data_IF_900091519070
#
_entry.id   IF_900091519070
#
_cell.length_a   1.000
_cell.length_b   1.000
_cell.length_c   1.000
_cell.angle_alpha   90.00
_cell.angle_beta   90.00
_cell.angle_gamma   90.00
#
_symmetry.space_group_name_H-M   'P 1'
#
loop_
_entity.id
_entity.type
_entity.pdbx_description
1 polymer ?
#
# COMPACT_ATOMS: atom_id res chain seq x y z
N UNK A 1 -14.88 0.62 -20.74
CA UNK A 1 -15.00 1.15 -19.65
C UNK A 1 -13.47 0.36 -18.87
N UNK A 2 -12.73 1.32 -18.14
CA UNK A 2 -11.62 0.76 -17.29
C UNK A 2 -11.86 0.24 -15.60
N UNK A 3 -11.16 -0.85 -15.74
CA UNK A 3 -11.19 -1.22 -14.35
C UNK A 3 -9.25 -0.97 -13.77
N UNK A 4 -9.17 -0.40 -13.04
CA UNK A 4 -8.11 0.04 -12.62
C UNK A 4 -7.62 -0.88 -11.14
N UNK A 5 -6.26 -1.24 -10.98
CA UNK A 5 -6.27 -1.59 -9.95
C UNK A 5 -4.64 -1.20 -9.21
N UNK A 6 -4.74 0.01 -8.30
CA UNK A 6 -3.66 0.25 -7.42
C UNK A 6 -3.31 -0.41 -6.75
N UNK A 7 -1.46 -0.59 -6.53
CA UNK A 7 -1.06 -1.25 -5.40
C UNK A 7 -0.16 -0.51 -4.88
N UNK A 8 -0.44 -0.14 -3.38
CA UNK A 8 0.28 0.59 -2.93
C UNK A 8 1.27 -0.25 -2.07
N UNK A 9 2.66 -0.36 -2.38
CA UNK A 9 4.01 -1.19 -1.85
C UNK A 9 4.78 -1.12 -0.68
N UNK A 10 3.96 0.33 -0.35
CA UNK A 10 4.89 1.21 1.04
C UNK A 10 4.39 0.14 2.17
N UNK A 11 5.35 -0.40 2.93
CA UNK A 11 5.10 -1.72 4.25
C UNK A 11 5.96 -0.70 4.91
N UNK A 12 7.40 0.26 4.94
CA UNK A 12 7.82 1.29 5.78
C UNK A 12 6.51 2.29 6.92
N UNK A 13 7.21 2.49 8.00
CA UNK A 13 6.48 2.97 8.71
C UNK A 13 6.67 4.24 8.45
N UNK A 14 5.77 5.31 9.22
CA UNK A 14 5.39 6.86 9.16
C UNK A 14 4.97 7.25 6.94
N UNK A 15 4.71 6.10 6.06
CA UNK A 15 4.79 5.75 4.89
C UNK A 15 3.11 7.08 4.52
N UNK A 16 3.35 8.18 3.54
CA UNK A 16 2.40 8.73 3.14
C UNK A 16 2.55 8.48 1.83
N UNK A 17 2.71 7.29 1.05
CA UNK A 17 2.93 6.44 -0.10
C UNK A 17 0.93 6.28 0.04
N UNK A 18 0.55 5.43 0.75
CA UNK A 18 -0.91 5.06 0.98
C UNK A 18 -1.71 6.59 0.45
N UNK A 19 -1.81 7.84 1.27
CA UNK A 19 -1.95 8.92 0.99
C UNK A 19 -2.37 9.21 -0.36
N UNK A 20 -1.06 9.25 -0.96
CA UNK A 20 -0.53 9.66 -2.68
C UNK A 20 -1.42 8.83 -3.04
N UNK A 21 -1.56 7.23 -3.08
CA UNK A 21 -2.79 6.41 -4.05
C UNK A 21 -3.99 6.65 -3.75
N UNK A 22 -4.49 7.00 -2.44
CA UNK A 22 -6.11 7.55 -2.53
C UNK A 22 -6.03 8.59 -3.24
N UNK A 23 -5.37 10.23 -2.90
CA UNK A 23 -5.70 10.69 -4.04
C UNK A 23 -6.08 10.41 -5.51
N UNK A 24 -4.78 9.39 -5.88
CA UNK A 24 -4.89 8.80 -7.22
C UNK A 24 -5.86 8.17 -7.67
N UNK A 25 -6.71 7.00 -6.49
CA UNK A 25 -7.83 6.73 -6.64
C UNK A 25 -8.95 7.75 -7.27
N UNK A 26 -9.11 8.95 -6.36
CA UNK A 26 -10.56 9.68 -6.77
C UNK A 26 -10.39 10.18 -7.89
N UNK A 27 -8.66 10.71 -8.40
CA UNK A 27 -8.51 11.73 -9.88
C UNK A 27 -9.56 10.04 -10.65
N UNK A 28 -9.05 8.94 -10.83
CA UNK A 28 -9.25 8.25 -11.82
C UNK A 28 -10.78 7.50 -12.06
N UNK A 29 -11.51 7.47 -10.39
CA UNK A 29 -12.88 7.30 -10.28
C UNK A 29 -13.72 8.58 -11.03
N UNK A 30 -13.06 9.61 -11.00
CA UNK A 30 -13.58 11.01 -11.48
C UNK A 30 -13.57 10.82 -13.36
N UNK A 31 -13.13 10.36 -13.86
CA UNK A 31 -12.66 9.67 -15.27
C UNK A 31 -13.82 9.25 -15.95
N UNK A 32 -14.48 9.34 -17.29
CA UNK A 32 -15.65 9.01 -17.63
C UNK A 32 -15.41 7.59 -18.21
N UNK A 33 -14.28 7.19 -18.53
CA UNK A 33 -14.19 6.11 -18.92
C UNK A 33 -13.78 4.94 -17.91
N UNK A 34 -13.69 5.65 -16.53
CA UNK A 34 -12.85 4.36 -15.86
C UNK A 34 -14.39 4.23 -15.00
N UNK A 35 -14.74 2.82 -14.66
CA UNK A 35 -15.82 1.60 -14.30
C UNK A 35 -15.39 2.01 -12.41
N UNK A 36 -14.33 1.53 -12.44
CA UNK A 36 -13.90 1.34 -11.21
C UNK A 36 -12.54 1.33 -10.77
N UNK A 37 -11.99 1.88 -9.53
CA UNK A 37 -10.83 1.45 -9.36
C UNK A 37 -10.89 1.30 -7.80
N UNK A 38 -9.94 0.22 -7.70
CA UNK A 38 -9.67 -0.75 -6.44
C UNK A 38 -8.01 -0.15 -5.77
N UNK A 39 -8.16 0.05 -4.78
CA UNK A 39 -6.81 0.48 -3.57
C UNK A 39 -6.29 -0.73 -2.65
N UNK A 40 -5.53 -1.58 -3.29
CA UNK A 40 -4.63 -2.28 -2.58
C UNK A 40 -3.67 -2.12 -1.61
N UNK A 41 -4.10 -2.36 -0.65
CA UNK A 41 -2.30 -1.63 0.25
C UNK A 41 -1.77 -3.15 0.75
N UNK A 42 -0.54 -3.30 0.50
CA UNK A 42 0.31 -4.61 1.08
C UNK A 42 0.19 -4.40 2.22
N UNK A 43 0.49 -3.58 3.39
CA UNK A 43 0.57 -3.63 4.82
C UNK A 43 -0.74 -3.89 5.39
N UNK A 44 -1.73 -3.86 4.88
CA UNK A 44 -3.21 -4.25 5.46
C UNK A 44 -3.02 -5.50 4.89
N UNK A 45 -2.88 -5.70 3.65
CA UNK A 45 -3.02 -7.57 3.40
C UNK A 45 -1.99 -8.71 4.12
N UNK A 46 -1.02 -7.87 4.75
CA UNK A 46 -0.45 -8.84 5.86
C UNK A 46 0.40 -9.70 5.47
N UNK A 47 1.11 -9.18 3.76
CA UNK A 47 2.17 -10.10 2.82
C UNK A 47 3.42 -10.69 4.01
N UNK A 48 3.51 -11.74 4.47
CA UNK A 48 4.60 -12.75 5.06
C UNK A 48 6.38 -11.61 5.21
N UNK A 49 6.41 -10.88 3.86
CA UNK A 49 7.41 -10.43 3.12
C UNK A 49 7.73 -9.43 3.39
N UNK A 50 6.67 -8.20 3.78
CA UNK A 50 6.25 -7.16 4.03
C UNK A 50 6.52 -6.29 5.55
N UNK A 51 7.08 -6.65 6.23
CA UNK A 51 7.66 -6.64 7.64
C UNK A 51 8.66 -5.22 7.95
N UNK A 52 8.66 -4.37 8.52
CA UNK A 52 9.98 -3.46 8.67
C UNK A 52 11.47 -3.91 8.80
N UNK A 53 11.89 -3.28 8.49
CA UNK A 53 13.67 -4.01 8.42
C UNK A 53 14.06 -3.97 9.79
N UNK A 54 14.81 -5.39 10.00
CA UNK A 54 15.29 -5.63 11.46
C UNK A 54 15.61 -4.32 12.33
N UNK A 55 16.60 -4.12 11.54
CA UNK A 55 17.22 -2.74 12.21
C UNK A 55 16.57 -1.66 12.51
N UNK A 56 15.16 -1.35 11.59
CA UNK A 56 14.59 -0.16 12.33
C UNK A 56 13.30 -0.70 13.04
N UNK A 57 12.55 -1.86 13.30
CA UNK A 57 11.39 -2.60 14.14
C UNK A 57 11.51 -2.10 15.75
N UNK A 58 10.92 -1.06 16.00
CA UNK A 58 10.78 -0.90 17.65
C UNK A 58 11.22 -2.22 18.64
N UNK A 59 10.60 -3.61 18.37
CA UNK A 59 10.10 -4.83 18.53
C UNK A 59 10.79 -5.92 17.38
N UNK A 60 12.08 -5.90 17.16
CA UNK A 60 12.27 -6.84 16.39
C UNK A 60 12.16 -8.39 16.72
N UNK A 61 11.48 -8.89 16.06
CA UNK A 61 11.09 -10.38 15.99
C UNK A 61 12.52 -11.34 17.09
N UNK A 62 12.25 -12.20 17.77
CA UNK A 62 13.18 -12.65 18.86
C UNK A 62 14.05 -13.83 17.74
N UNK A 63 15.67 -14.10 17.61
CA UNK A 63 15.74 -14.38 16.86
C UNK A 63 16.26 -14.23 15.30
N UNK A 64 16.67 -13.10 14.89
CA UNK A 64 18.43 -13.47 13.80
C UNK A 64 19.11 -12.89 14.40
N UNK A 65 20.07 -12.97 15.09
CA UNK A 65 21.40 -12.63 15.01
C UNK A 65 22.29 -13.48 14.22
#
# INVERSE_FOLDING_TARGET
MYHIVIISGSARMGRQTPKAAQALQTVFEAHPDVEKTSLIDVKEFNFPVMEERLGKHPDPPPRLE
#
